data_IF_862487448321
#
_entry.id   IF_862487448321
#
_cell.length_a   1.000
_cell.length_b   1.000
_cell.length_c   1.000
_cell.angle_alpha   90.00
_cell.angle_beta   90.00
_cell.angle_gamma   90.00
#
_symmetry.space_group_name_H-M   'P 1'
#
loop_
_entity.id
_entity.type
_entity.pdbx_description
1 polymer ?
#
# COMPACT_ATOMS: atom_id res chain seq x y z
N UNK A 1 11.47 -11.62 -20.64
CA UNK A 1 10.48 -12.76 -20.34
C UNK A 1 10.84 -12.79 -18.54
N UNK A 2 9.98 -12.69 -17.73
CA UNK A 2 10.64 -12.03 -16.38
C UNK A 2 9.69 -13.58 -15.87
N UNK A 3 10.47 -14.39 -15.12
CA UNK A 3 10.10 -15.72 -14.29
C UNK A 3 9.32 -15.25 -13.08
N UNK A 4 8.17 -14.91 -13.11
CA UNK A 4 7.63 -14.37 -11.61
C UNK A 4 7.79 -15.75 -10.72
N UNK A 5 8.18 -16.18 -10.16
CA UNK A 5 8.57 -17.33 -8.94
C UNK A 5 6.92 -16.67 -8.14
N UNK A 6 6.24 -17.81 -8.41
CA UNK A 6 4.54 -17.97 -7.57
C UNK A 6 4.96 -18.64 -6.05
N UNK A 7 4.50 -17.71 -5.38
CA UNK A 7 4.54 -18.31 -4.01
C UNK A 7 2.94 -18.20 -3.19
N UNK A 8 2.56 -19.51 -3.33
CA UNK A 8 1.15 -19.63 -2.95
C UNK A 8 0.64 -19.06 -1.76
N UNK A 9 1.73 -19.15 -0.46
CA UNK A 9 1.24 -18.33 0.61
C UNK A 9 1.37 -17.17 1.04
N UNK A 10 2.15 -16.55 -0.06
CA UNK A 10 1.79 -15.25 0.10
C UNK A 10 0.65 -14.20 -0.83
N UNK A 11 0.44 -15.27 -2.02
CA UNK A 11 -0.91 -14.69 -2.27
C UNK A 11 -2.20 -14.91 -1.44
N UNK A 12 -2.18 -16.29 -1.17
CA UNK A 12 -3.31 -16.60 0.10
C UNK A 12 -3.34 -15.27 1.36
N UNK A 13 -2.28 -14.61 1.86
CA UNK A 13 -1.90 -13.89 2.54
C UNK A 13 -2.79 -12.61 2.16
N UNK A 14 -2.18 -12.00 1.06
CA UNK A 14 -2.70 -11.04 0.33
C UNK A 14 -4.27 -11.42 -0.04
N UNK A 15 -4.71 -12.45 -0.35
CA UNK A 15 -6.09 -12.68 -0.78
C UNK A 15 -6.66 -12.36 0.96
N UNK A 16 -6.49 -12.91 1.80
CA UNK A 16 -7.41 -12.82 2.89
C UNK A 16 -7.25 -11.15 3.34
N UNK A 17 -6.35 -10.39 3.37
CA UNK A 17 -6.47 -9.06 3.60
C UNK A 17 -6.94 -8.62 2.64
N UNK A 18 -7.31 -8.81 1.35
CA UNK A 18 -8.28 -8.01 0.42
C UNK A 18 -9.73 -8.06 0.90
N UNK A 19 -9.94 -9.54 0.93
CA UNK A 19 -10.94 -10.11 1.68
C UNK A 19 -11.08 -9.30 3.02
N UNK A 20 -10.66 -8.71 4.04
CA UNK A 20 -10.94 -8.03 4.98
C UNK A 20 -11.19 -6.60 4.37
N UNK A 21 -9.98 -6.15 3.84
CA UNK A 21 -10.68 -4.81 3.16
C UNK A 21 -11.87 -4.58 2.66
N UNK A 22 -12.47 -5.34 2.09
CA UNK A 22 -13.32 -5.33 1.47
C UNK A 22 -14.63 -5.56 2.36
N UNK A 23 -14.50 -6.66 3.55
CA UNK A 23 -15.54 -6.81 4.94
C UNK A 23 -15.39 -5.25 5.34
N UNK A 24 -14.39 -4.89 5.42
CA UNK A 24 -14.41 -3.30 6.68
C UNK A 24 -14.95 -2.14 5.88
N UNK A 25 -14.91 -2.19 4.41
CA UNK A 25 -15.47 -0.98 3.65
C UNK A 25 -17.26 -1.43 3.56
N UNK A 26 -17.40 -2.38 3.52
CA UNK A 26 -18.63 -2.50 3.28
C UNK A 26 -19.45 -2.34 4.25
N UNK A 27 -18.77 -2.81 5.84
CA UNK A 27 -19.31 -2.52 6.98
C UNK A 27 -19.68 -0.62 7.72
N UNK A 28 -18.28 -0.28 6.66
CA UNK A 28 -18.34 1.65 6.99
C UNK A 28 -19.09 2.55 5.75
N UNK A 29 -19.56 1.55 5.18
CA UNK A 29 -20.06 2.31 3.94
C UNK A 29 -21.55 2.05 3.61
N UNK A 30 -22.47 2.83 4.05
CA UNK A 30 -23.88 3.12 3.95
C UNK A 30 -24.42 3.61 2.65
N UNK A 31 -23.36 3.51 1.81
CA UNK A 31 -23.43 4.07 0.28
C UNK A 31 -22.52 3.68 -0.40
N UNK A 32 -22.11 3.91 -1.67
CA UNK A 32 -20.93 3.91 -2.54
C UNK A 32 -19.37 3.78 -1.44
N UNK A 33 -19.07 3.19 -1.43
CA UNK A 33 -17.58 2.24 -0.76
C UNK A 33 -16.91 2.78 -1.99
N UNK A 34 -15.83 3.62 -0.98
CA UNK A 34 -14.47 4.61 -2.51
C UNK A 34 -13.29 3.17 -1.62
N UNK A 35 -12.72 3.00 -2.51
CA UNK A 35 -11.45 2.15 -2.52
C UNK A 35 -10.89 2.39 -3.42
N UNK A 36 -9.58 3.11 -2.53
CA UNK A 36 -8.63 3.48 -3.76
C UNK A 36 -7.57 2.52 -4.63
N UNK A 37 -7.16 2.79 -5.77
CA UNK A 37 -6.68 2.01 -6.33
C UNK A 37 -5.04 2.23 -5.59
N UNK A 38 -4.25 1.01 -5.95
CA UNK A 38 -3.22 0.25 -5.07
C UNK A 38 -2.34 -0.53 -6.26
N UNK A 39 -1.04 0.25 -6.35
CA UNK A 39 0.20 -0.67 -7.32
C UNK A 39 0.82 -1.21 -6.02
N UNK A 40 1.62 -1.66 -6.24
CA UNK A 40 2.72 -2.58 -5.51
C UNK A 40 3.67 -3.02 -6.01
N UNK A 41 4.91 -2.81 -6.32
CA UNK A 41 6.61 -3.33 -6.44
C UNK A 41 7.64 -3.49 -5.66
N UNK A 42 8.22 -4.11 -6.34
CA UNK A 42 9.47 -4.20 -5.97
C UNK A 42 11.00 -3.53 -6.35
N UNK A 43 11.70 -2.63 -6.09
CA UNK A 43 13.00 -1.94 -7.29
C UNK A 43 14.13 -3.45 -7.37
N UNK A 44 14.66 -2.94 -8.04
CA UNK A 44 16.10 -3.64 -8.23
C UNK A 44 16.88 -3.13 -6.87
N UNK A 45 16.84 -2.41 -6.56
CA UNK A 45 17.34 -2.30 -4.87
C UNK A 45 16.91 -2.72 -3.59
N UNK A 46 16.04 -3.86 -3.67
CA UNK A 46 14.52 -4.52 -2.75
C UNK A 46 14.09 -3.65 -2.19
N UNK A 47 13.50 -2.74 -2.79
CA UNK A 47 12.85 -1.37 -1.66
C UNK A 47 10.56 -1.90 -2.46
N UNK A 48 10.05 -2.27 -1.86
CA UNK A 48 8.88 -2.42 -1.83
C UNK A 48 8.39 -0.94 -1.95
N UNK A 49 7.89 -0.62 -3.04
CA UNK A 49 6.88 1.10 -3.28
C UNK A 49 5.30 0.60 -3.22
N UNK A 50 4.59 1.36 -2.46
CA UNK A 50 3.52 1.22 -2.58
C UNK A 50 2.44 2.36 -3.18
N UNK A 51 1.71 2.57 -3.91
CA UNK A 51 1.09 3.66 -4.63
C UNK A 51 -0.69 3.68 -4.63
N UNK A 52 -0.63 4.64 -4.03
CA UNK A 52 -2.35 4.27 -3.88
C UNK A 52 -2.49 5.93 -4.03
N UNK A 53 -3.86 6.11 -5.22
CA UNK A 53 -4.50 6.94 -5.89
C UNK A 53 -5.54 7.71 -5.09
N UNK A 54 -5.17 8.46 -4.48
CA UNK A 54 -6.07 9.31 -3.16
C UNK A 54 -6.42 10.42 -3.82
N UNK A 55 -6.83 11.27 -5.11
CA UNK A 55 -6.92 12.22 -5.97
C UNK A 55 -8.11 13.22 -4.61
N UNK A 56 -7.74 14.29 -4.50
CA UNK A 56 -8.72 15.34 -3.59
C UNK A 56 -9.37 14.47 -2.65
N UNK A 57 -7.65 14.59 -2.20
CA UNK A 57 -7.73 14.50 -0.30
C UNK A 57 -6.78 15.25 -0.02
N UNK A 58 -6.96 15.38 1.33
CA UNK A 58 -6.49 16.18 2.17
C UNK A 58 -5.03 15.25 2.72
N UNK A 59 -4.04 15.56 2.63
CA UNK A 59 -3.30 15.11 3.34
C UNK A 59 -3.28 14.77 4.89
N UNK A 60 -3.94 15.94 5.74
CA UNK A 60 -4.04 15.62 7.13
C UNK A 60 -5.50 14.73 7.20
N UNK A 61 -6.40 14.25 6.40
CA UNK A 61 -6.99 13.19 6.11
C UNK A 61 -6.84 11.53 5.95
N UNK A 62 -5.20 11.51 5.21
CA UNK A 62 -4.69 10.72 5.34
C UNK A 62 -3.29 10.09 6.57
N UNK A 63 -3.46 8.57 6.75
CA UNK A 63 -2.46 8.30 7.88
C UNK A 63 -2.54 6.84 7.46
N UNK A 64 -0.97 6.44 7.12
CA UNK A 64 -0.34 5.79 7.01
C UNK A 64 0.59 4.80 8.58
N UNK A 65 0.09 3.64 8.99
CA UNK A 65 1.24 2.89 10.12
C UNK A 65 2.01 1.68 9.76
N UNK A 66 2.54 1.19 10.22
CA UNK A 66 2.97 0.14 10.25
C UNK A 66 3.10 -1.13 11.49
N UNK A 67 2.37 -1.67 11.92
CA UNK A 67 2.25 -2.82 13.16
C UNK A 67 1.97 -4.24 12.76
N UNK A 68 3.04 -5.10 13.47
CA UNK A 68 3.31 -6.21 13.34
C UNK A 68 3.47 -6.87 11.96
N UNK A 69 4.13 -6.27 11.56
CA UNK A 69 4.16 -6.65 10.10
C UNK A 69 3.08 -6.31 8.97
N UNK A 70 2.33 -5.57 9.04
CA UNK A 70 1.09 -4.74 8.22
C UNK A 70 1.22 -3.21 7.84
N UNK A 71 1.24 -3.00 6.83
CA UNK A 71 0.97 -1.59 6.75
C UNK A 71 -0.01 -1.24 6.41
N UNK A 72 -1.00 -0.41 6.42
CA UNK A 72 -2.24 -0.29 6.40
C UNK A 72 -2.18 1.61 6.41
N UNK A 73 -2.64 2.15 5.47
CA UNK A 73 -3.49 3.27 4.71
C UNK A 73 -4.79 3.54 4.93
N UNK A 74 -5.06 4.44 5.64
CA UNK A 74 -6.32 4.86 6.10
C UNK A 74 -6.69 6.48 5.63
N UNK A 75 -7.96 6.92 5.36
CA UNK A 75 -7.97 8.11 5.90
C UNK A 75 -9.50 8.72 5.11
N UNK A 76 -9.78 9.56 4.75
CA UNK A 76 -11.10 9.60 4.17
C UNK A 76 -11.42 11.59 3.06
N UNK A 77 -12.17 10.75 2.09
CA UNK A 77 -12.38 11.89 1.23
C UNK A 77 -13.80 12.57 1.38
N UNK A 78 -13.66 13.99 1.88
CA UNK A 78 -14.51 14.61 2.39
C UNK A 78 -15.29 15.19 0.89
N UNK A 79 -16.73 15.34 1.07
CA UNK A 79 -17.04 16.06 -0.76
C UNK A 79 -17.25 17.36 -0.19
N UNK A 80 -16.71 17.96 -0.53
CA UNK A 80 -16.87 19.57 -0.71
C UNK A 80 -18.41 20.08 -0.84
N UNK A 81 -18.99 19.83 -1.64
CA UNK A 81 -20.24 20.35 -1.56
C UNK A 81 -21.28 20.08 -0.84
N UNK A 82 -21.69 20.64 0.13
CA UNK A 82 -22.85 20.80 0.92
C UNK A 82 -24.67 20.75 0.13
N UNK A 83 -25.41 19.55 0.52
CA UNK A 83 -26.53 19.19 -0.01
C UNK A 83 -27.77 20.15 0.47
N UNK A 84 -27.11 20.57 1.50
CA UNK A 84 -28.08 22.16 2.16
C UNK A 84 -28.15 23.47 1.50
N UNK A 85 -26.69 23.63 0.45
CA UNK A 85 -26.78 24.88 -0.11
C UNK A 85 -26.52 24.85 -1.63
N UNK A 86 -27.22 23.39 -2.02
CA UNK A 86 -27.51 23.19 -3.29
C UNK A 86 -28.08 21.93 -4.06
N UNK A 87 -28.07 21.45 -5.18
CA UNK A 87 -28.57 20.30 -5.80
C UNK A 87 -27.23 19.42 -6.84
N UNK A 88 -27.04 18.54 -6.21
CA UNK A 88 -26.26 17.45 -7.16
C UNK A 88 -26.86 17.38 -8.69
N UNK A 89 -26.70 17.57 -9.90
CA UNK A 89 -27.72 17.39 -10.94
C UNK A 89 -27.03 16.04 -11.74
N UNK A 90 -25.30 15.87 -11.37
CA UNK A 90 -24.93 14.06 -11.09
C UNK A 90 -24.08 14.18 -10.15
N UNK A 91 -23.75 13.04 -9.63
CA UNK A 91 -22.36 12.79 -8.76
C UNK A 91 -22.71 10.89 -8.87
N UNK A 92 -20.84 11.30 -9.54
CA UNK A 92 -20.08 9.67 -9.90
C UNK A 92 -19.29 9.44 -9.21
N UNK A 93 -18.46 10.47 -8.20
CA UNK A 93 -17.80 10.62 -7.22
C UNK A 93 -17.50 9.52 -6.40
N UNK A 94 -16.80 8.76 -5.76
CA UNK A 94 -17.02 8.18 -4.50
C UNK A 94 -16.38 9.21 -3.29
N UNK A 95 -16.82 8.98 -2.45
CA UNK A 95 -16.21 9.58 -1.29
C UNK A 95 -16.55 8.75 0.02
N UNK A 96 -16.05 9.15 0.89
CA UNK A 96 -15.60 8.41 2.52
C UNK A 96 -14.61 7.82 3.12
N UNK A 97 -14.99 7.38 4.25
CA UNK A 97 -13.91 6.43 4.54
C UNK A 97 -13.23 5.69 3.81
N UNK A 98 -11.98 5.27 3.75
CA UNK A 98 -11.10 4.24 3.32
C UNK A 98 -10.24 3.51 4.50
N UNK A 99 -9.60 2.60 4.20
CA UNK A 99 -8.58 1.42 4.56
C UNK A 99 -8.26 0.26 3.99
N UNK A 100 -6.89 0.04 3.88
CA UNK A 100 -6.44 -0.58 2.45
C UNK A 100 -4.83 -1.04 3.95
N UNK A 101 -4.92 -2.09 3.60
CA UNK A 101 -3.89 -3.24 4.21
C UNK A 101 -2.93 -4.11 3.12
N UNK A 102 -1.39 -4.29 4.28
CA UNK A 102 -0.83 -4.86 3.29
C UNK A 102 0.16 -5.40 3.95
N UNK A 103 -0.04 -7.38 4.54
CA UNK A 103 1.33 -7.82 4.94
C UNK A 103 2.61 -7.72 4.20
N UNK A 104 3.69 -7.22 5.25
CA UNK A 104 4.76 -7.37 4.43
C UNK A 104 5.71 -8.49 4.68
N UNK A 105 6.54 -8.45 3.99
CA UNK A 105 7.78 -9.51 4.09
C UNK A 105 8.82 -8.92 6.19
N UNK A 106 8.94 -9.52 6.50
CA UNK A 106 9.86 -10.12 7.67
C UNK A 106 10.92 -9.24 7.74
N UNK A 107 11.49 -8.78 6.26
CA UNK A 107 12.56 -8.89 5.57
C UNK A 107 12.76 -7.06 5.68
N UNK A 108 11.59 -6.56 6.00
CA UNK A 108 11.63 -4.78 5.70
C UNK A 108 12.20 -4.23 6.91
N UNK A 109 12.52 -2.67 6.91
CA UNK A 109 12.72 -2.24 7.64
C UNK A 109 12.27 -1.45 8.53
N UNK A 110 10.94 -1.17 9.59
CA UNK A 110 10.27 -0.71 9.79
C UNK A 110 10.73 0.56 10.34
N UNK A 111 11.85 1.07 10.42
CA UNK A 111 12.23 2.22 11.02
C UNK A 111 13.09 3.75 9.79
N UNK A 112 12.72 2.21 8.52
CA UNK A 112 13.08 3.46 7.41
C UNK A 112 11.45 3.49 6.26
N UNK A 113 10.57 3.09 6.70
CA UNK A 113 9.26 3.29 5.99
C UNK A 113 9.56 4.98 5.99
N UNK A 114 8.97 5.31 4.39
CA UNK A 114 8.65 6.79 4.07
C UNK A 114 7.29 7.20 3.96
N UNK A 115 6.52 8.36 4.08
CA UNK A 115 5.64 8.56 2.85
C UNK A 115 5.20 9.79 2.00
N UNK A 116 5.12 9.99 0.59
CA UNK A 116 5.22 11.15 0.20
C UNK A 116 3.64 11.53 -0.89
N UNK A 117 3.04 12.40 -0.39
CA UNK A 117 1.60 12.69 -0.96
C UNK A 117 2.03 13.14 -2.42
N UNK A 118 1.72 13.52 -3.44
CA UNK A 118 2.23 14.62 -4.33
C UNK A 118 1.17 14.17 -5.72
N UNK A 119 0.21 15.36 -6.16
CA UNK A 119 -0.02 15.13 -7.52
C UNK A 119 -1.54 13.71 -7.33
N UNK A 120 -2.48 13.94 -5.97
CA UNK A 120 -2.94 12.76 -5.55
C UNK A 120 -2.91 11.66 -5.27
N UNK A 121 -1.18 11.55 -5.51
CA UNK A 121 -0.40 10.11 -5.22
C UNK A 121 0.05 9.91 -3.85
N UNK A 122 -0.56 8.93 -3.27
CA UNK A 122 0.64 8.12 -2.10
C UNK A 122 1.34 7.63 -2.43
N UNK A 123 2.82 7.89 -1.79
CA UNK A 123 3.81 7.03 -2.39
C UNK A 123 3.98 6.33 -0.70
N UNK A 124 4.39 5.37 -0.63
CA UNK A 124 5.02 4.45 0.38
C UNK A 124 6.32 3.53 -0.18
N UNK A 125 7.09 3.75 0.97
CA UNK A 125 8.35 3.32 0.43
C UNK A 125 9.00 2.27 1.60
N UNK A 126 8.97 1.32 1.33
CA UNK A 126 9.54 0.12 2.59
C UNK A 126 10.57 -0.60 2.19
N UNK A 127 11.68 0.01 2.68
CA UNK A 127 13.11 -0.39 2.28
C UNK A 127 13.38 -1.71 2.94
N UNK A 128 14.37 -2.93 2.43
CA UNK A 128 14.03 -3.96 3.05
C UNK A 128 15.86 -3.99 3.94
N UNK A 129 16.12 -4.68 5.17
CA UNK A 129 17.25 -4.58 6.01
C UNK A 129 18.37 -5.34 5.37
N UNK A 130 19.38 -4.62 5.70
CA UNK A 130 20.48 -4.40 4.83
C UNK A 130 21.14 -6.36 4.82
N UNK A 131 20.63 -6.55 6.16
CA UNK A 131 20.54 -8.42 6.63
C UNK A 131 20.17 -8.93 5.38
N UNK A 132 19.09 -8.78 5.52
CA UNK A 132 18.42 -9.47 3.93
C UNK A 132 18.63 -9.06 2.85
N UNK A 133 19.17 -8.19 2.30
CA UNK A 133 19.43 -8.25 1.09
C UNK A 133 20.54 -9.54 0.53
N UNK A 134 20.39 -9.73 -0.95
CA UNK A 134 21.35 -11.02 -1.08
C UNK A 134 23.05 -10.65 -1.21
N UNK A 135 23.98 -11.12 -0.93
CA UNK A 135 24.96 -11.23 -0.28
C UNK A 135 25.97 -11.87 -1.10
N UNK A 136 26.43 -11.48 -2.18
CA UNK A 136 27.72 -11.27 -2.97
C UNK A 136 29.20 -12.47 -2.62
N UNK A 137 29.03 -13.53 -2.41
CA UNK A 137 30.23 -14.55 -1.57
C UNK A 137 31.33 -14.43 -2.87
N UNK A 138 32.48 -13.82 -2.96
CA UNK A 138 33.56 -14.03 -3.91
C UNK A 138 34.24 -15.42 -3.66
N UNK A 139 34.48 -16.07 -4.91
CA UNK A 139 34.92 -17.46 -4.74
C UNK A 139 36.67 -17.86 -5.01
N UNK A 140 37.18 -17.34 -4.07
CA UNK A 140 38.65 -17.63 -3.89
C UNK A 140 39.13 -19.23 -4.44
N UNK A 141 39.74 -19.33 -5.57
CA UNK A 141 40.42 -20.50 -6.25
C UNK A 141 41.25 -20.68 -5.59
N UNK A 142 41.77 -21.72 -4.25
CA UNK A 142 42.99 -21.63 -4.22
C UNK A 142 43.71 -23.43 -5.11
N UNK A 143 44.55 -22.11 -5.77
CA UNK A 143 45.59 -22.05 -6.43
C UNK A 143 46.70 -23.52 -5.55
N UNK A 144 45.70 -24.40 -4.97
CA UNK A 144 46.95 -25.40 -4.51
C UNK A 144 47.69 -26.31 -5.71
N UNK A 145 48.74 -26.61 -5.72
CA UNK A 145 49.35 -27.42 -6.75
C UNK A 145 49.21 -29.20 -6.45
#
# INVERSE_FOLDING_TARGET
>A
MTLVRWNPARELASMEIDRLNHMLNDFYSTGRAWMPAVDIFETQDREYVIKAELPDTRRDDINVSFENGVLTLTGERKAEFDTNQGTYHRSERAYGRFSRSFTLPATVDANRISASYKDGVLTVRVPQREEAKPKQIAVDIDSAQ
#
